data_IF_440327179866
#
_entry.id   IF_440327179866
#
_cell.length_a   1.000
_cell.length_b   1.000
_cell.length_c   1.000
_cell.angle_alpha   90.00
_cell.angle_beta   90.00
_cell.angle_gamma   90.00
#
_symmetry.space_group_name_H-M   'P 1'
#
loop_
_entity.id
_entity.type
_entity.pdbx_description
1 polymer ?
#
# COMPACT_ATOMS: atom_id res chain seq x y z
N UNK A 1 25.98 -7.66 10.46
CA UNK A 1 25.18 -8.36 11.59
C UNK A 1 24.12 -9.15 10.84
N UNK A 2 24.35 -10.34 9.67
CA UNK A 2 23.23 -10.76 9.43
C UNK A 2 23.99 -12.60 8.77
N UNK A 3 25.61 -12.78 9.62
CA UNK A 3 25.98 -13.62 8.91
C UNK A 3 26.16 -14.91 10.25
N UNK A 4 25.45 -14.90 10.69
CA UNK A 4 25.33 -16.18 12.24
C UNK A 4 23.85 -16.94 12.10
N UNK A 5 23.25 -16.88 11.01
CA UNK A 5 22.02 -17.91 11.05
C UNK A 5 22.61 -18.90 10.07
N UNK A 6 23.74 -20.42 10.40
CA UNK A 6 23.39 -21.23 9.99
C UNK A 6 22.43 -22.26 10.45
N UNK A 7 21.33 -22.14 9.14
CA UNK A 7 20.33 -23.03 9.28
C UNK A 7 20.21 -24.52 8.06
N UNK A 8 21.29 -24.90 8.38
CA UNK A 8 21.86 -26.61 7.33
C UNK A 8 20.90 -26.99 7.23
N UNK A 9 19.86 -27.56 6.05
CA UNK A 9 18.68 -28.79 6.04
C UNK A 9 19.47 -29.22 4.72
N UNK A 10 19.81 -30.42 4.38
CA UNK A 10 20.51 -31.00 3.68
C UNK A 10 20.60 -32.51 4.20
N UNK A 11 20.33 -33.85 3.89
CA UNK A 11 19.61 -34.03 2.79
C UNK A 11 17.78 -33.41 2.30
N UNK A 12 17.23 -33.25 1.07
CA UNK A 12 15.92 -32.91 1.17
C UNK A 12 14.95 -34.07 1.09
N UNK A 13 13.96 -33.67 2.24
CA UNK A 13 12.92 -34.48 2.54
C UNK A 13 12.27 -34.46 0.68
N UNK A 14 11.89 -36.16 0.83
CA UNK A 14 10.76 -36.71 -0.18
C UNK A 14 9.37 -36.68 0.43
N UNK A 15 8.62 -36.44 -0.30
CA UNK A 15 7.35 -36.17 -0.18
C UNK A 15 6.41 -34.87 0.25
N UNK A 16 5.71 -34.46 -0.59
CA UNK A 16 4.42 -34.17 -0.74
C UNK A 16 3.49 -33.23 0.39
N UNK A 17 4.31 -32.28 0.20
CA UNK A 17 3.47 -31.50 1.13
C UNK A 17 3.51 -29.92 0.54
N UNK A 18 2.54 -29.31 -0.04
CA UNK A 18 2.55 -28.24 -0.40
C UNK A 18 2.60 -26.74 0.36
N UNK A 19 3.01 -26.74 1.47
CA UNK A 19 3.55 -25.89 2.14
C UNK A 19 4.76 -25.77 2.00
N UNK A 20 5.83 -26.50 1.59
CA UNK A 20 6.96 -26.46 2.24
C UNK A 20 7.69 -25.49 0.53
N UNK A 21 6.70 -25.86 -0.56
CA UNK A 21 6.97 -25.24 -1.83
C UNK A 21 6.77 -23.96 -1.53
N UNK A 22 6.16 -22.87 -0.86
CA UNK A 22 6.46 -21.60 -1.02
C UNK A 22 7.53 -21.24 0.05
N UNK A 23 8.00 -22.26 1.19
CA UNK A 23 9.20 -21.54 1.84
C UNK A 23 10.29 -21.93 0.63
N UNK A 24 10.54 -22.96 0.21
CA UNK A 24 11.15 -23.12 -1.06
C UNK A 24 11.11 -21.78 -2.07
N UNK A 25 10.61 -21.77 -2.64
CA UNK A 25 10.15 -20.39 -3.70
C UNK A 25 10.95 -18.91 -2.51
N UNK A 26 10.26 -18.77 -1.63
CA UNK A 26 10.81 -17.65 -0.89
C UNK A 26 12.62 -17.99 -0.55
N UNK A 27 12.70 -18.97 -0.38
CA UNK A 27 14.36 -19.18 -0.45
C UNK A 27 14.83 -18.65 -1.65
N UNK A 28 14.46 -19.33 -3.00
CA UNK A 28 15.32 -19.50 -4.24
C UNK A 28 14.99 -17.68 -4.40
N UNK A 29 13.92 -17.16 -4.14
CA UNK A 29 13.99 -15.78 -4.34
C UNK A 29 14.92 -14.61 -3.31
N UNK A 30 14.86 -15.29 -2.86
CA UNK A 30 15.85 -14.14 -1.51
C UNK A 30 17.67 -14.95 -1.71
N UNK A 31 18.07 -16.18 -2.20
CA UNK A 31 18.94 -16.17 -3.21
C UNK A 31 19.46 -15.49 -4.47
N UNK A 32 18.62 -15.37 -5.47
CA UNK A 32 18.53 -14.29 -6.69
C UNK A 32 18.32 -13.30 -6.18
N UNK A 33 17.91 -12.49 -5.19
CA UNK A 33 17.88 -11.22 -4.78
C UNK A 33 19.45 -10.89 -4.34
N UNK A 34 20.03 -12.02 -3.56
CA UNK A 34 21.70 -11.84 -3.04
C UNK A 34 22.39 -11.56 -4.25
N UNK A 35 22.07 -12.39 -5.38
CA UNK A 35 22.66 -12.44 -6.74
C UNK A 35 22.67 -10.58 -7.39
N UNK A 36 21.40 -10.36 -7.02
CA UNK A 36 21.69 -8.80 -7.52
C UNK A 36 22.45 -8.02 -7.04
N UNK A 37 23.16 -8.29 -5.96
CA UNK A 37 23.72 -7.12 -5.22
C UNK A 37 24.95 -7.33 -6.21
N UNK A 38 25.75 -8.19 -7.22
CA UNK A 38 26.59 -7.68 -8.24
C UNK A 38 26.22 -6.75 -9.36
N UNK A 39 25.14 -6.69 -9.53
CA UNK A 39 24.53 -6.14 -10.67
C UNK A 39 24.65 -4.21 -10.22
N UNK A 40 25.27 -3.98 -9.32
CA UNK A 40 24.90 -2.43 -9.12
C UNK A 40 26.61 -2.25 -8.48
N UNK A 41 27.24 -1.84 -9.74
CA UNK A 41 28.69 -1.44 -8.99
C UNK A 41 28.83 -0.08 -8.31
N UNK A 42 27.64 1.25 -8.27
CA UNK A 42 27.90 1.85 -8.09
C UNK A 42 27.47 2.64 -6.55
N UNK A 43 26.80 1.32 -5.32
CA UNK A 43 26.57 1.65 -4.44
C UNK A 43 27.38 1.05 -3.60
N UNK A 44 28.49 0.97 -3.11
CA UNK A 44 29.43 0.76 -2.28
C UNK A 44 30.31 1.93 -1.36
N UNK A 45 29.55 2.22 -0.61
CA UNK A 45 30.57 3.14 0.35
C UNK A 45 31.42 2.50 0.79
N UNK A 46 32.25 3.32 0.63
CA UNK A 46 33.76 2.81 1.58
C UNK A 46 33.61 3.64 3.09
N UNK A 47 33.13 2.80 4.09
CA UNK A 47 33.12 3.46 5.25
C UNK A 47 34.68 2.47 6.10
N UNK A 48 35.24 2.97 6.56
CA UNK A 48 36.13 3.37 7.94
C UNK A 48 36.17 1.56 8.33
N UNK A 49 36.19 1.01 7.83
CA UNK A 49 37.12 -0.45 8.47
C UNK A 49 38.15 -1.49 7.30
N UNK A 50 39.18 -1.24 7.23
CA UNK A 50 40.33 -1.69 7.14
C UNK A 50 40.49 -3.22 6.31
N UNK A 51 38.90 -3.25 5.59
CA UNK A 51 39.30 -4.86 4.76
C UNK A 51 39.75 -4.64 3.32
N UNK A 52 41.20 -4.76 3.24
CA UNK A 52 41.50 -5.48 2.02
C UNK A 52 40.91 -6.13 1.01
N UNK A 53 40.24 -7.09 1.44
CA UNK A 53 39.32 -7.97 -0.20
C UNK A 53 38.09 -7.88 0.55
N UNK A 54 36.98 -7.50 -0.92
CA UNK A 54 35.64 -8.29 -0.84
C UNK A 54 36.08 -10.06 -1.14
N UNK A 55 35.46 -10.77 -0.34
CA UNK A 55 35.62 -12.27 -0.04
C UNK A 55 35.00 -13.09 -1.06
N UNK A 56 33.82 -11.86 -2.02
CA UNK A 56 33.35 -12.99 -3.28
C UNK A 56 33.78 -12.51 -4.82
N UNK A 57 34.59 -11.32 -5.24
CA UNK A 57 34.80 -11.04 -6.33
C UNK A 57 36.32 -10.87 -6.32
N UNK A 58 37.48 -11.61 -5.39
CA UNK A 58 38.62 -11.34 -5.39
C UNK A 58 39.84 -9.99 -5.50
N UNK A 59 38.80 -8.94 -6.09
CA UNK A 59 39.76 -7.94 -6.01
C UNK A 59 40.19 -7.62 -4.78
N UNK A 60 41.44 -6.63 -5.16
CA UNK A 60 42.30 -6.41 -4.51
C UNK A 60 42.76 -4.62 -4.24
N UNK A 61 43.01 -3.92 -3.52
CA UNK A 61 42.89 -2.51 -3.33
C UNK A 61 44.59 -2.93 -3.95
N UNK A 62 44.92 -1.84 -4.91
CA UNK A 62 45.95 -1.49 -5.66
C UNK A 62 47.16 -0.59 -4.70
N UNK A 63 47.60 -1.49 -3.85
CA UNK A 63 49.50 -1.13 -3.15
C UNK A 63 50.01 -0.34 -4.02
N UNK A 64 50.37 1.04 -4.33
CA UNK A 64 51.08 1.40 -5.25
C UNK A 64 50.65 2.85 -5.74
N UNK A 65 51.85 3.95 -5.23
CA UNK A 65 51.49 5.39 -5.88
C UNK A 65 51.28 5.35 -7.25
N UNK A 66 49.96 5.65 -7.56
CA UNK A 66 48.92 6.37 -8.32
C UNK A 66 49.66 7.02 -9.20
N UNK A 67 49.82 7.35 -10.46
CA UNK A 67 50.65 7.84 -11.10
C UNK A 67 49.58 9.86 -10.97
N UNK A 68 50.60 10.65 -10.87
CA UNK A 68 49.94 11.73 -10.96
C UNK A 68 49.28 11.96 -12.30
N UNK A 69 48.76 12.02 -13.00
CA UNK A 69 48.08 12.36 -14.44
C UNK A 69 46.32 11.77 -13.78
N UNK A 70 46.26 10.41 -13.21
CA UNK A 70 44.98 10.04 -12.97
C UNK A 70 44.80 10.71 -11.37
N UNK A 71 45.33 11.63 -10.86
CA UNK A 71 44.36 11.99 -9.44
C UNK A 71 44.15 13.26 -10.85
N UNK A 72 44.16 14.15 -11.32
CA UNK A 72 43.28 15.34 -12.49
C UNK A 72 42.07 14.59 -12.79
N UNK A 73 41.77 13.29 -13.13
CA UNK A 73 41.05 12.41 -13.72
C UNK A 73 39.88 13.04 -12.66
N UNK A 74 39.86 12.46 -11.46
CA UNK A 74 38.87 12.55 -10.23
C UNK A 74 38.18 13.87 -10.01
N UNK A 75 39.47 14.88 -10.28
CA UNK A 75 39.32 16.49 -9.64
C UNK A 75 37.73 16.72 -11.20
N UNK A 76 37.89 16.29 -11.70
CA UNK A 76 36.60 17.20 -12.83
C UNK A 76 34.89 16.05 -13.02
N UNK A 77 35.71 14.48 -12.47
CA UNK A 77 33.87 13.92 -12.81
C UNK A 77 33.47 14.72 -11.20
N UNK A 78 32.89 16.31 -11.24
CA UNK A 78 31.79 16.64 -10.07
C UNK A 78 30.53 15.98 -10.23
N UNK A 79 30.79 14.52 -10.29
CA UNK A 79 29.32 13.69 -9.88
C UNK A 79 28.55 14.31 -8.30
N UNK A 80 28.19 15.66 -8.48
CA UNK A 80 27.61 15.84 -7.29
C UNK A 80 26.39 14.33 -7.89
N UNK A 81 25.95 13.70 -7.24
CA UNK A 81 25.10 12.82 -7.19
C UNK A 81 23.62 13.89 -7.55
N UNK A 82 22.90 14.12 -8.41
CA UNK A 82 21.83 14.16 -8.91
C UNK A 82 20.75 13.54 -7.58
N UNK A 83 20.71 14.18 -6.33
CA UNK A 83 20.39 14.06 -5.44
C UNK A 83 18.66 13.85 -6.21
N UNK A 84 18.33 12.40 -5.77
CA UNK A 84 16.81 11.99 -6.91
C UNK A 84 16.12 14.02 -6.24
N UNK A 85 15.14 14.53 -7.07
CA UNK A 85 14.36 15.64 -6.33
C UNK A 85 14.14 15.78 -5.02
N UNK A 86 13.84 16.90 -4.84
CA UNK A 86 13.54 16.92 -3.21
C UNK A 86 12.13 16.05 -3.21
N UNK A 87 12.45 15.46 -2.15
CA UNK A 87 11.07 14.49 -1.69
C UNK A 87 9.77 15.51 -1.77
N UNK A 88 8.80 15.03 -2.92
CA UNK A 88 7.56 16.03 -2.92
C UNK A 88 6.47 16.16 -1.47
N UNK A 89 7.44 15.88 -0.49
CA UNK A 89 6.81 16.33 1.08
C UNK A 89 7.69 17.81 1.11
N UNK A 90 6.88 18.61 1.65
CA UNK A 90 7.44 19.61 1.84
C UNK A 90 8.28 19.88 3.01
N UNK A 91 9.33 19.81 3.25
CA UNK A 91 10.64 20.00 4.21
C UNK A 91 9.86 20.70 5.82
N UNK A 92 9.16 21.51 5.66
CA UNK A 92 8.56 22.01 7.13
C UNK A 92 7.31 21.02 7.57
N UNK A 93 6.89 19.96 6.90
CA UNK A 93 5.21 19.62 7.33
C UNK A 93 5.11 18.68 8.34
N UNK A 94 6.63 18.27 8.66
CA UNK A 94 6.59 16.60 9.18
C UNK A 94 5.50 16.15 10.10
N UNK A 95 4.80 17.48 11.00
CA UNK A 95 3.80 16.92 11.97
C UNK A 95 2.43 16.94 10.94
N UNK A 96 2.24 17.29 10.40
CA UNK A 96 0.79 17.54 9.24
C UNK A 96 1.13 16.06 8.65
N UNK A 97 2.30 15.65 8.11
CA UNK A 97 2.34 14.18 7.46
C UNK A 97 2.26 12.87 8.51
N UNK A 98 2.51 13.22 9.72
CA UNK A 98 2.02 12.11 10.90
C UNK A 98 0.77 12.33 10.69
N UNK A 99 0.00 13.80 11.45
CA UNK A 99 -1.83 13.64 11.94
C UNK A 99 -1.64 12.79 10.34
N UNK A 100 -1.75 13.88 9.07
CA UNK A 100 -2.56 12.73 7.70
C UNK A 100 -2.31 11.24 7.69
N UNK A 101 -1.12 10.48 7.98
CA UNK A 101 -0.76 9.10 8.22
C UNK A 101 -1.45 8.50 9.27
N UNK A 102 -1.93 9.54 10.48
CA UNK A 102 -2.69 8.71 11.69
C UNK A 102 -4.26 8.51 11.67
N UNK A 103 -4.68 9.66 11.03
CA UNK A 103 -5.88 9.84 10.49
C UNK A 103 -6.27 8.93 9.79
N UNK A 104 -5.44 8.22 8.45
CA UNK A 104 -5.94 8.02 7.60
C UNK A 104 -5.73 6.21 8.10
N UNK A 105 -4.65 5.90 8.96
CA UNK A 105 -4.51 4.85 9.51
C UNK A 105 -5.45 4.01 10.36
N UNK A 106 -5.98 5.25 11.53
CA UNK A 106 -6.78 5.07 12.25
C UNK A 106 -8.39 4.85 11.71
N UNK A 107 -8.88 5.48 10.18
CA UNK A 107 -9.91 5.64 9.78
C UNK A 107 -10.03 4.19 8.54
N UNK A 108 -8.79 3.90 7.95
CA UNK A 108 -9.18 2.62 7.38
C UNK A 108 -8.80 1.30 8.31
N UNK A 109 -8.19 1.09 9.52
CA UNK A 109 -7.90 -0.06 9.99
C UNK A 109 -9.21 -0.25 10.75
N UNK A 110 -9.40 0.72 11.38
CA UNK A 110 -11.13 0.52 12.18
C UNK A 110 -12.04 -0.03 11.36
N UNK A 111 -12.34 0.51 10.21
CA UNK A 111 -13.46 0.59 9.31
C UNK A 111 -12.95 -0.87 8.38
N UNK A 112 -11.57 -1.39 8.37
CA UNK A 112 -11.34 -3.03 8.08
C UNK A 112 -11.63 -4.20 9.43
N UNK A 113 -11.67 -3.75 10.53
CA UNK A 113 -12.07 -4.67 11.75
C UNK A 113 -13.30 -4.30 11.47
N UNK A 114 -14.22 -3.17 11.50
CA UNK A 114 -15.30 -2.94 11.95
C UNK A 114 -15.89 -3.69 10.81
N UNK A 115 -16.12 -4.24 9.51
CA UNK A 115 -16.46 -4.16 8.32
C UNK A 115 -16.53 -5.91 8.63
N UNK A 116 -14.97 -6.62 9.27
CA UNK A 116 -15.35 -8.21 9.69
C UNK A 116 -16.36 -8.50 10.82
N UNK A 117 -16.04 -7.34 11.74
CA UNK A 117 -16.84 -7.49 12.62
C UNK A 117 -18.63 -7.73 12.25
N UNK A 118 -18.87 -6.78 11.39
CA UNK A 118 -20.22 -6.72 10.80
C UNK A 118 -20.75 -8.32 9.79
N UNK A 119 -19.55 -8.56 9.30
CA UNK A 119 -19.74 -9.85 8.60
C UNK A 119 -20.17 -11.07 9.43
N UNK A 120 -19.43 -11.13 10.48
CA UNK A 120 -19.40 -11.93 11.68
C UNK A 120 -20.64 -11.95 12.23
N UNK A 121 -21.62 -10.78 12.41
CA UNK A 121 -22.65 -10.48 13.28
C UNK A 121 -23.86 -10.76 12.20
N UNK A 122 -23.52 -10.74 10.87
CA UNK A 122 -24.88 -10.91 10.01
C UNK A 122 -24.96 -12.48 9.71
N UNK A 123 -26.47 -12.66 9.93
CA UNK A 123 -26.54 -14.33 9.68
C UNK A 123 -26.73 -14.62 8.73
N UNK A 124 -26.16 -15.63 8.03
CA UNK A 124 -26.49 -16.29 6.81
C UNK A 124 -25.64 -15.52 5.78
N UNK A 125 -24.24 -14.64 6.07
CA UNK A 125 -23.65 -13.91 5.51
C UNK A 125 -22.78 -14.70 4.34
N UNK A 126 -22.88 -14.80 2.75
CA UNK A 126 -21.68 -15.48 1.96
C UNK A 126 -21.11 -14.51 1.63
N UNK A 127 -19.40 -14.32 2.10
CA UNK A 127 -18.20 -13.30 1.33
C UNK A 127 -18.50 -13.52 0.40
N UNK A 128 -18.51 -14.73 -0.90
CA UNK A 128 -18.86 -14.77 -2.14
C UNK A 128 -20.00 -14.52 -2.90
N UNK A 129 -21.06 -13.93 -2.06
CA UNK A 129 -22.40 -14.27 -2.34
C UNK A 129 -23.13 -13.08 -2.17
N UNK A 130 -22.91 -12.24 -0.59
CA UNK A 130 -22.80 -11.02 -0.72
C UNK A 130 -21.98 -10.02 -0.87
N UNK A 131 -22.73 -8.78 -1.51
CA UNK A 131 -21.89 -7.25 -1.51
C UNK A 131 -21.74 -7.07 -0.11
N UNK A 132 -20.57 -6.44 -0.10
CA UNK A 132 -19.91 -5.75 1.32
C UNK A 132 -20.73 -4.47 1.82
N UNK A 133 -21.52 -3.87 0.79
CA UNK A 133 -22.50 -2.96 0.93
C UNK A 133 -24.01 -3.79 1.57
N UNK A 134 -23.93 -5.17 1.53
CA UNK A 134 -25.52 -5.54 2.38
C UNK A 134 -25.10 -5.69 3.38
N UNK A 135 -24.30 -5.72 4.24
CA UNK A 135 -23.73 -4.89 5.39
C UNK A 135 -24.38 -4.12 6.32
N UNK A 136 -24.00 -2.75 5.59
CA UNK A 136 -24.86 -1.67 5.58
C UNK A 136 -26.62 -1.69 5.53
N UNK A 137 -26.98 -2.42 4.92
CA UNK A 137 -28.80 -2.81 4.76
C UNK A 137 -28.46 -3.90 3.62
N UNK A 138 -29.64 -4.65 3.80
CA UNK A 138 -29.40 -5.47 2.78
C UNK A 138 -31.19 -5.34 1.70
N UNK A 139 -30.71 -5.54 0.42
CA UNK A 139 -32.01 -5.19 -0.55
C UNK A 139 -32.38 -7.09 -1.01
N UNK A 140 -33.25 -7.60 -0.55
CA UNK A 140 -33.43 -8.65 -1.90
C UNK A 140 -34.99 -8.76 -2.37
N UNK A 141 -35.00 -8.77 -3.75
CA UNK A 141 -36.59 -8.73 -4.12
C UNK A 141 -37.13 -7.00 -3.98
N UNK A 142 -36.53 -6.48 -3.60
CA UNK A 142 -36.93 -5.08 -3.69
C UNK A 142 -37.08 -4.31 -2.79
N UNK A 143 -37.54 -5.24 -1.41
CA UNK A 143 -37.08 -5.03 -0.10
C UNK A 143 -36.07 -4.89 0.86
N UNK A 144 -35.86 -3.83 1.38
CA UNK A 144 -34.33 -3.44 1.74
C UNK A 144 -34.67 -3.34 3.19
N UNK A 145 -34.01 -3.58 4.16
CA UNK A 145 -33.73 -3.19 5.76
C UNK A 145 -32.44 -3.57 5.93
N UNK A 146 -31.91 -3.11 7.22
CA UNK A 146 -30.82 -3.22 8.14
C UNK A 146 -30.95 -4.38 8.59
N UNK A 147 -29.83 -4.99 8.89
CA UNK A 147 -29.68 -6.30 9.71
C UNK A 147 -28.36 -6.12 11.07
N UNK A 148 -29.33 -6.08 12.00
CA UNK A 148 -28.50 -5.48 12.99
C UNK A 148 -27.87 -7.02 14.14
N UNK A 149 -26.66 -6.32 14.82
CA UNK A 149 -26.21 -5.23 14.90
C UNK A 149 -25.22 -4.49 13.64
N UNK A 150 -25.27 -5.79 12.69
CA UNK A 150 -23.88 -5.53 11.12
C UNK A 150 -24.51 -3.80 10.85
N UNK A 151 -25.51 -3.78 10.19
CA UNK A 151 -25.59 -2.50 9.63
C UNK A 151 -25.44 -1.51 10.25
N UNK A 152 -25.86 -1.02 11.68
CA UNK A 152 -25.48 0.01 12.60
C UNK A 152 -23.64 -0.15 12.72
N UNK A 153 -23.00 -1.06 12.61
CA UNK A 153 -21.26 -0.97 12.85
C UNK A 153 -20.69 -0.88 11.40
N UNK A 154 -20.63 -1.32 10.50
CA UNK A 154 -20.82 -0.74 8.92
C UNK A 154 -20.94 0.47 8.81
N UNK A 155 -22.64 0.92 8.44
CA UNK A 155 -22.40 2.21 8.33
C UNK A 155 -21.72 3.22 9.31
N UNK A 156 -21.80 2.95 10.49
CA UNK A 156 -20.90 4.43 11.85
C UNK A 156 -19.68 4.30 10.96
N UNK A 157 -18.97 2.84 11.22
CA UNK A 157 -18.03 2.73 10.88
C UNK A 157 -17.02 3.38 9.17
N UNK A 158 -17.80 3.49 8.61
CA UNK A 158 -17.61 3.28 6.94
C UNK A 158 -17.57 5.09 6.97
N UNK A 159 -18.60 5.97 7.68
CA UNK A 159 -19.00 7.35 7.92
C UNK A 159 -17.67 7.44 9.03
N UNK A 160 -17.58 6.72 9.89
CA UNK A 160 -16.25 7.64 10.98
C UNK A 160 -14.54 7.44 10.28
N UNK A 161 -14.56 6.35 9.11
CA UNK A 161 -13.24 6.06 8.16
C UNK A 161 -13.36 7.36 6.65
N UNK A 162 -15.00 7.77 6.30
CA UNK A 162 -14.52 8.68 6.21
C UNK A 162 -14.31 10.26 6.38
N UNK A 163 -14.54 10.21 7.25
CA UNK A 163 -14.39 11.74 8.41
C UNK A 163 -12.94 11.95 8.63
N UNK A 164 -12.46 10.55 8.91
CA UNK A 164 -10.87 10.51 9.06
C UNK A 164 -9.97 10.60 7.72
N UNK A 165 -10.55 10.21 6.71
CA UNK A 165 -10.20 9.83 5.90
C UNK A 165 -9.90 11.49 5.17
N UNK A 166 -11.03 12.56 5.41
CA UNK A 166 -10.90 13.65 4.82
C UNK A 166 -9.96 14.71 5.57
N UNK A 167 -9.85 14.47 7.34
CA UNK A 167 -9.28 14.96 8.09
C UNK A 167 -7.16 14.66 7.33
N UNK A 168 -6.95 13.76 7.04
CA UNK A 168 -6.22 12.64 6.26
C UNK A 168 -5.76 13.82 4.86
N UNK A 169 -6.70 13.80 4.18
CA UNK A 169 -6.45 14.78 3.01
C UNK A 169 -6.49 16.33 3.07
N UNK A 170 -6.79 16.76 4.27
CA UNK A 170 -6.20 17.71 4.84
C UNK A 170 -5.53 18.26 5.14
N UNK A 171 -4.83 17.44 6.00
CA UNK A 171 -3.12 17.46 6.01
C UNK A 171 -2.70 17.30 5.39
N UNK A 172 -3.03 16.25 4.64
CA UNK A 172 -1.57 15.93 3.58
C UNK A 172 -1.74 17.19 2.12
N UNK A 173 -2.65 17.53 2.15
CA UNK A 173 -2.80 19.26 1.06
C UNK A 173 -1.33 19.67 1.78
N UNK A 174 -1.57 20.27 2.75
CA UNK A 174 -0.17 20.78 3.50
C UNK A 174 1.24 20.40 3.43
N UNK A 175 1.02 19.10 3.55
CA UNK A 175 2.37 18.14 3.69
C UNK A 175 2.81 18.12 2.35
N UNK A 176 1.98 17.72 1.11
CA UNK A 176 2.71 17.50 -0.12
C UNK A 176 2.31 18.35 -1.47
N UNK A 177 3.22 18.72 -2.44
CA UNK A 177 3.26 19.67 -3.60
C UNK A 177 1.83 18.37 -4.36
N UNK A 178 1.68 17.26 -4.31
CA UNK A 178 0.61 16.42 -5.58
C UNK A 178 -0.64 16.69 -4.82
N UNK A 179 -1.18 18.10 -5.93
CA UNK A 179 -2.57 17.88 -6.12
C UNK A 179 -3.70 16.74 -6.15
N UNK A 180 -3.40 16.06 -6.98
CA UNK A 180 -4.30 14.84 -6.99
C UNK A 180 -4.73 13.80 -6.64
N UNK A 181 -3.17 13.31 -5.24
CA UNK A 181 -3.56 12.56 -3.89
C UNK A 181 -4.08 13.19 -3.25
N UNK A 182 -3.93 14.40 -2.54
CA UNK A 182 -5.12 15.44 -2.22
C UNK A 182 -6.73 14.82 -2.65
N UNK A 183 -6.65 15.98 -3.95
CA UNK A 183 -8.30 15.73 -4.46
C UNK A 183 -8.93 14.44 -4.32
N UNK A 184 -7.88 13.35 -5.16
CA UNK A 184 -9.02 11.97 -4.46
C UNK A 184 -9.06 11.72 -3.31
N UNK A 185 -8.07 11.94 -2.31
CA UNK A 185 -8.37 11.45 -0.94
C UNK A 185 -9.47 12.31 -0.27
N UNK A 186 -9.59 13.51 -0.89
CA UNK A 186 -10.83 14.36 0.00
C UNK A 186 -12.10 13.94 -0.86
N UNK A 187 -12.14 13.33 -1.93
CA UNK A 187 -13.44 13.21 -2.60
C UNK A 187 -13.90 11.68 -2.05
N UNK A 188 -12.99 10.53 -2.06
CA UNK A 188 -12.91 8.91 -1.40
C UNK A 188 -13.78 9.55 -0.14
N UNK A 189 -12.87 10.40 1.06
CA UNK A 189 -13.59 10.53 2.29
C UNK A 189 -15.04 11.25 2.04
N UNK A 190 -15.31 12.34 1.50
CA UNK A 190 -16.52 12.71 1.04
C UNK A 190 -17.43 11.57 0.90
N UNK A 191 -17.10 10.70 -0.46
CA UNK A 191 -17.69 9.71 -0.65
C UNK A 191 -18.29 8.44 0.34
N UNK A 192 -17.09 8.18 0.93
CA UNK A 192 -17.03 7.07 2.28
C UNK A 192 -18.16 7.45 3.11
N UNK A 193 -18.49 9.02 3.56
CA UNK A 193 -19.48 9.32 4.30
C UNK A 193 -20.87 8.87 4.05
N UNK A 194 -20.96 9.18 2.51
CA UNK A 194 -22.07 9.12 1.54
C UNK A 194 -22.43 7.96 1.90
N UNK A 195 -21.53 6.70 1.72
CA UNK A 195 -21.96 5.59 1.37
C UNK A 195 -22.25 4.97 2.85
N UNK A 196 -22.43 5.41 4.20
CA UNK A 196 -22.60 5.05 5.46
C UNK A 196 -23.89 5.85 5.34
N UNK A 197 -23.95 7.28 5.34
CA UNK A 197 -24.98 7.91 5.40
C UNK A 197 -26.41 7.40 4.25
N UNK A 198 -26.16 6.92 3.14
CA UNK A 198 -27.18 6.64 2.35
C UNK A 198 -26.12 4.70 1.98
N UNK A 199 -27.13 3.86 3.13
CA UNK A 199 -27.32 2.40 2.67
C UNK A 199 -27.49 2.03 1.99
N UNK A 200 -27.87 0.49 0.98
CA UNK A 200 -28.40 0.10 -0.08
C UNK A 200 -29.86 0.31 -0.49
N UNK A 201 -30.57 0.87 1.35
CA UNK A 201 -32.12 1.41 1.10
C UNK A 201 -32.16 2.81 -0.32
N UNK A 202 -30.97 2.92 -0.58
CA UNK A 202 -31.49 4.47 -1.01
C UNK A 202 -31.22 4.18 -2.74
N UNK A 203 -30.81 3.07 -3.16
CA UNK A 203 -31.03 2.49 -4.05
C UNK A 203 -29.64 3.16 -4.99
N UNK A 204 -30.02 3.73 -6.05
CA UNK A 204 -29.22 4.63 -7.19
C UNK A 204 -28.51 5.22 -6.48
N UNK A 205 -28.69 6.33 -5.46
CA UNK A 205 -27.49 7.51 -4.53
C UNK A 205 -26.64 6.58 -3.75
N UNK A 206 -26.93 5.15 -3.28
CA UNK A 206 -26.06 4.60 -2.67
C UNK A 206 -25.02 3.80 -3.50
N UNK A 207 -25.42 3.34 -4.81
CA UNK A 207 -24.65 3.02 -5.99
C UNK A 207 -23.54 4.40 -6.65
N UNK A 208 -24.12 5.66 -6.95
CA UNK A 208 -23.09 6.60 -6.66
C UNK A 208 -22.05 6.72 -6.58
N UNK A 209 -22.33 7.13 -4.49
CA UNK A 209 -21.51 7.43 -4.50
C UNK A 209 -19.93 6.52 -3.46
N UNK A 210 -21.07 4.93 -4.05
CA UNK A 210 -19.90 3.91 -3.94
C UNK A 210 -19.10 3.73 -5.00
N UNK A 211 -19.68 3.73 -6.27
CA UNK A 211 -18.62 4.04 -7.30
C UNK A 211 -17.66 5.45 -7.39
N UNK A 212 -17.99 6.76 -7.06
CA UNK A 212 -16.96 7.73 -6.48
C UNK A 212 -15.80 7.01 -5.23
N UNK A 213 -16.39 6.31 -4.42
CA UNK A 213 -15.50 6.02 -3.47
C UNK A 213 -14.54 5.23 -3.97
N UNK A 214 -15.03 4.04 -4.63
CA UNK A 214 -14.02 2.77 -5.44
C UNK A 214 -12.97 3.78 -6.47
N UNK A 215 -13.52 4.51 -7.13
CA UNK A 215 -12.56 4.87 -8.38
C UNK A 215 -11.95 6.08 -7.48
N UNK A 216 -12.06 7.17 -6.81
CA UNK A 216 -11.27 8.07 -6.24
C UNK A 216 -10.48 7.80 -5.38
N UNK A 217 -10.76 6.62 -4.68
CA UNK A 217 -9.55 5.66 -3.51
C UNK A 217 -8.47 5.16 -4.76
N UNK A 218 -8.64 4.75 -5.48
CA UNK A 218 -8.09 4.20 -6.57
C UNK A 218 -6.88 4.77 -7.00
N UNK A 219 -7.68 5.92 -7.87
CA UNK A 219 -6.55 6.78 -8.29
C UNK A 219 -5.96 7.71 -7.36
N UNK A 220 -6.66 8.07 -6.51
CA UNK A 220 -5.54 8.66 -4.88
C UNK A 220 -4.18 7.51 -4.36
N UNK A 221 -4.31 6.09 -5.27
CA UNK A 221 -3.58 5.18 -5.04
C UNK A 221 -2.65 5.34 -6.28
N UNK A 222 -3.17 5.42 -7.21
CA UNK A 222 -1.78 5.83 -8.08
C UNK A 222 -1.43 7.26 -8.41
N UNK A 223 -1.74 7.89 -7.72
CA UNK A 223 -1.37 9.41 -7.27
C UNK A 223 -0.34 9.62 -6.13
N UNK A 224 -0.57 8.24 -5.41
CA UNK A 224 0.31 8.23 -4.53
C UNK A 224 1.85 7.57 -4.64
N UNK A 225 2.52 7.38 -6.41
CA UNK A 225 3.56 7.49 -6.89
C UNK A 225 4.36 8.53 -6.76
N UNK A 226 4.09 9.63 -6.47
CA UNK A 226 4.43 10.99 -6.34
C UNK A 226 4.76 10.99 -5.30
N UNK A 227 4.29 10.94 -4.27
CA UNK A 227 4.80 11.00 -2.94
C UNK A 227 5.61 9.75 -2.12
N UNK A 228 5.49 8.26 -2.52
CA UNK A 228 5.65 7.65 -1.67
C UNK A 228 7.30 7.13 -2.51
N UNK A 229 7.89 6.38 -1.16
CA UNK A 229 9.16 5.83 -1.97
C UNK A 229 9.35 4.83 -2.69
N UNK A 230 10.00 4.56 -3.40
CA UNK A 230 10.18 2.62 -3.60
C UNK A 230 10.82 2.04 -2.63
N UNK A 231 10.29 1.13 -2.67
CA UNK A 231 9.30 -0.05 -3.62
C UNK A 231 8.03 0.62 -3.66
N UNK A 232 7.10 1.11 -2.40
CA UNK A 232 5.73 1.23 -1.89
C UNK A 232 5.11 1.92 -3.25
N UNK A 233 5.51 3.01 -3.47
CA UNK A 233 5.34 3.76 -4.75
C UNK A 233 4.21 2.69 -6.07
N UNK A 234 5.52 1.46 -6.36
CA UNK A 234 5.26 1.01 -7.55
C UNK A 234 4.08 0.02 -7.09
N UNK A 235 4.01 -0.45 -5.61
CA UNK A 235 2.82 -1.40 -5.49
C UNK A 235 1.77 -0.42 -5.34
N UNK A 236 2.06 0.34 -5.10
CA UNK A 236 0.32 1.49 -5.24
C UNK A 236 -0.27 2.05 -6.29
N UNK A 237 0.81 1.92 -7.29
CA UNK A 237 0.25 1.97 -8.79
C UNK A 237 -0.45 0.32 -8.74
N UNK A 238 0.20 -0.64 -8.71
CA UNK A 238 -0.20 -1.76 -8.99
C UNK A 238 -2.02 -2.40 -7.81
N UNK A 239 -2.22 -1.66 -7.20
CA UNK A 239 -2.70 -2.26 -5.96
C UNK A 239 -4.40 -1.62 -6.70
N UNK A 240 -4.15 0.20 -7.04
CA UNK A 240 -4.94 1.15 -7.81
C UNK A 240 -5.27 0.72 -8.97
N UNK A 241 -4.59 0.01 -9.93
CA UNK A 241 -4.97 -0.31 -11.11
C UNK A 241 -5.86 -1.67 -10.85
N UNK A 242 -5.70 -2.32 -9.72
CA UNK A 242 -6.13 -3.85 -9.68
C UNK A 242 -7.41 -3.71 -9.49
N UNK A 243 -7.87 -2.70 -8.46
CA UNK A 243 -8.64 -2.18 -8.25
C UNK A 243 -10.20 -1.51 -9.16
N UNK A 244 -9.39 -0.84 -9.91
CA UNK A 244 -9.98 -0.35 -11.43
C UNK A 244 -10.22 -1.03 -12.09
N UNK A 245 -9.34 -2.40 -12.23
CA UNK A 245 -9.96 -3.46 -13.20
C UNK A 245 -11.20 -4.34 -12.47
N UNK A 246 -11.09 -4.52 -11.51
CA UNK A 246 -12.17 -5.04 -10.59
C UNK A 246 -13.32 -4.71 -10.57
N UNK A 247 -13.63 -2.44 -10.39
CA UNK A 247 -14.38 -1.84 -10.44
C UNK A 247 -15.35 -2.18 -11.89
N UNK A 248 -14.72 -2.33 -12.61
CA UNK A 248 -14.93 -2.18 -13.93
C UNK A 248 -15.79 -3.72 -14.49
N UNK A 249 -14.99 -4.92 -13.96
CA UNK A 249 -15.76 -6.10 -14.42
C UNK A 249 -16.71 -6.04 -13.16
N UNK A 250 -16.87 -5.28 -11.96
CA UNK A 250 -18.14 -5.48 -11.20
C UNK A 250 -19.65 -4.68 -11.93
N UNK A 251 -18.86 -3.69 -12.32
CA UNK A 251 -20.35 -2.80 -12.86
C UNK A 251 -20.55 -3.15 -14.65
N UNK A 252 -19.80 -4.27 -14.84
CA UNK A 252 -20.25 -5.25 -15.96
C UNK A 252 -20.51 -6.65 -15.93
N UNK A 253 -21.23 -6.95 -14.69
CA UNK A 253 -21.23 -8.32 -13.52
C UNK A 253 -20.93 -9.26 -14.08
N UNK A 254 -19.58 -8.89 -14.77
CA UNK A 254 -18.36 -10.24 -14.73
C UNK A 254 -17.80 -10.70 -13.43
N UNK A 255 -17.88 -11.92 -12.42
CA UNK A 255 -17.92 -11.49 -11.22
C UNK A 255 -16.05 -12.99 -11.08
N UNK A 256 -15.86 -13.06 -12.47
CA UNK A 256 -14.91 -14.71 -12.74
C UNK A 256 -14.83 -15.27 -11.64
N UNK A 257 -16.33 -16.02 -11.34
CA UNK A 257 -16.16 -16.87 -10.43
C UNK A 257 -16.30 -16.60 -8.89
N UNK A 258 -15.82 -15.17 -8.68
CA UNK A 258 -15.53 -15.26 -7.19
C UNK A 258 -16.74 -14.54 -6.48
N UNK A 259 -18.23 -14.63 -7.57
CA UNK A 259 -19.49 -14.05 -6.82
C UNK A 259 -19.57 -12.33 -6.85
N UNK A 260 -20.46 -11.67 -6.42
CA UNK A 260 -21.07 -10.35 -6.57
C UNK A 260 -20.07 -9.89 -4.90
N UNK A 261 -20.20 -10.34 -4.14
CA UNK A 261 -19.17 -10.45 -2.66
C UNK A 261 -18.02 -10.35 -2.98
N UNK A 262 -17.49 -11.20 -3.71
CA UNK A 262 -15.52 -11.27 -3.99
C UNK A 262 -15.57 -10.44 -4.49
N UNK A 263 -15.64 -10.16 -5.76
CA UNK A 263 -15.30 -9.64 -6.71
C UNK A 263 -15.62 -7.89 -5.84
N UNK A 264 -16.22 -7.81 -5.56
CA UNK A 264 -16.43 -6.48 -4.74
C UNK A 264 -14.86 -6.05 -3.86
N UNK A 265 -14.66 -7.45 -2.85
CA UNK A 265 -13.82 -7.29 -2.15
C UNK A 265 -12.34 -6.96 -2.99
N UNK A 266 -12.37 -7.70 -4.47
CA UNK A 266 -11.26 -7.11 -5.42
C UNK A 266 -11.09 -6.14 -5.59
N UNK A 267 -12.17 -4.97 -5.42
CA UNK A 267 -11.95 -3.72 -5.42
C UNK A 267 -11.48 -2.94 -4.06
N UNK A 268 -12.11 -3.11 -2.80
CA UNK A 268 -12.49 -3.00 -1.76
C UNK A 268 -10.44 -3.35 -1.22
N UNK A 269 -10.19 -4.37 -1.01
CA UNK A 269 -9.42 -5.20 -0.45
C UNK A 269 -7.54 -4.84 -0.57
N UNK A 270 -7.25 -4.00 -2.18
CA UNK A 270 -6.14 -3.41 -2.80
C UNK A 270 -6.10 -2.05 -1.99
N UNK A 271 -6.71 -1.37 -2.12
CA UNK A 271 -6.91 -0.12 -2.00
C UNK A 271 -6.80 0.04 -0.50
N UNK A 272 -7.56 -1.02 0.38
CA UNK A 272 -7.18 -1.10 2.22
C UNK A 272 -5.91 -1.17 2.76
N UNK A 273 -5.61 -2.44 1.90
CA UNK A 273 -3.85 -2.54 2.09
C UNK A 273 -3.36 -1.62 1.11
N UNK A 274 -3.46 -0.48 -0.05
CA UNK A 274 -2.57 0.54 0.30
C UNK A 274 -2.80 1.56 1.05
N UNK A 275 -3.80 1.77 1.75
CA UNK A 275 -4.34 2.74 2.93
C UNK A 275 -3.44 2.78 3.84
N UNK A 276 -3.23 1.49 4.47
CA UNK A 276 -2.39 0.98 6.11
C UNK A 276 -1.25 1.32 5.18
N UNK A 277 -0.42 0.81 4.43
CA UNK A 277 0.82 1.02 4.14
C UNK A 277 1.42 2.32 3.79
N UNK A 278 0.28 3.31 2.86
CA UNK A 278 0.24 4.69 2.47
C UNK A 278 0.56 5.51 4.07
N UNK A 279 -0.31 4.94 5.00
CA UNK A 279 -0.19 5.61 6.07
C UNK A 279 0.57 5.55 7.09
N UNK A 280 1.34 4.69 7.01
CA UNK A 280 2.22 4.06 7.87
C UNK A 280 4.24 4.67 7.04
N UNK A 281 4.23 4.65 6.20
CA UNK A 281 5.13 6.16 5.21
C UNK A 281 4.75 7.26 5.83
N UNK A 282 3.76 8.03 5.96
CA UNK A 282 3.47 9.41 5.97
C UNK A 282 4.29 9.38 7.72
N UNK A 283 3.44 8.64 8.30
CA UNK A 283 3.73 8.54 10.17
C UNK A 283 5.39 8.38 10.13
N UNK A 284 5.97 7.24 9.51
CA UNK A 284 7.54 6.96 9.60
C UNK A 284 8.23 8.46 8.92
N UNK A 285 8.27 8.96 8.36
CA UNK A 285 8.77 10.21 7.57
C UNK A 285 8.65 11.59 8.07
N UNK A 286 7.72 11.98 8.59
CA UNK A 286 7.20 12.89 9.58
C UNK A 286 8.53 13.03 11.15
N UNK A 287 9.21 11.77 11.11
CA UNK A 287 10.30 11.52 12.00
C UNK A 287 11.23 12.43 11.56
N UNK A 288 11.85 12.01 10.45
CA UNK A 288 13.22 12.04 10.14
C UNK A 288 13.81 13.90 9.51
N UNK A 289 12.46 14.44 9.66
CA UNK A 289 12.51 15.86 9.61
C UNK A 289 12.59 17.45 10.63
N UNK A 290 12.09 16.14 11.76
CA UNK A 290 12.65 17.15 13.25
C UNK A 290 13.57 17.01 14.31
#
# INVERSE_FOLDING_TARGET
>A
MICQLGILVDPAPELDDSRLELLYFLQKAFHRASDLSCFLPHLLIFHETGVERCPACGWRRADGDVPEEFRTAFRYSGFYPVTPEPPLLNYPSGREAKVAGAALFAGVVQFALAMLLAEFLYPGYSVSGNAISDLGATCTKGVCHGVQPSSTIFNLSIILAGILVLVSGYYLRRAVRANAIVAFTLVAGAAMVGVGVFPETFGVIHGIVSLITFLSISFAAIAAYKVERSPLSYFSVLLGIFSLVATILYVDGEYLGLGVGGMERMIVYPVLLWSIAFSGQLIAEGRTLG
#
